data_IF_829269502395
#
_entry.id   IF_829269502395
#
_cell.length_a   1.000
_cell.length_b   1.000
_cell.length_c   1.000
_cell.angle_alpha   90.00
_cell.angle_beta   90.00
_cell.angle_gamma   90.00
#
_symmetry.space_group_name_H-M   'P 1'
#
loop_
_entity.id
_entity.type
_entity.pdbx_description
1 polymer ?
#
# COMPACT_ATOMS: atom_id res chain seq x y z
N UNK A 1 14.61 22.01 -12.20
CA UNK A 1 14.28 20.61 -12.30
C UNK A 1 13.16 19.99 -12.06
N UNK A 2 11.46 20.28 -11.84
CA UNK A 2 10.81 20.35 -10.49
C UNK A 2 10.26 18.41 -10.38
N UNK A 3 10.45 17.84 -9.09
CA UNK A 3 10.40 16.80 -8.27
C UNK A 3 8.75 17.03 -8.67
N UNK A 4 7.62 15.83 -8.86
CA UNK A 4 6.61 16.06 -8.62
C UNK A 4 5.88 15.89 -7.39
N UNK A 5 6.19 16.71 -6.68
CA UNK A 5 5.79 16.30 -5.00
C UNK A 5 4.37 17.05 -5.14
N UNK A 6 3.50 16.09 -4.42
CA UNK A 6 2.44 16.02 -4.11
C UNK A 6 2.15 17.40 -3.27
N UNK A 7 1.84 18.30 -3.95
CA UNK A 7 1.61 19.19 -2.59
C UNK A 7 0.46 18.97 -1.66
N UNK A 8 0.82 19.00 -0.35
CA UNK A 8 0.09 18.98 0.47
C UNK A 8 -0.09 20.21 0.91
N UNK A 9 -1.68 20.67 0.48
CA UNK A 9 -2.50 22.19 0.53
C UNK A 9 -2.34 22.06 1.76
N UNK A 10 -1.42 22.82 2.62
CA UNK A 10 -2.07 22.99 4.38
C UNK A 10 -3.19 24.39 3.92
N UNK A 11 -3.64 23.83 4.10
CA UNK A 11 -5.15 24.81 3.85
C UNK A 11 -5.63 26.00 5.15
N UNK A 12 -5.15 27.06 4.51
CA UNK A 12 -4.64 28.39 5.34
C UNK A 12 -6.53 28.90 5.41
N UNK A 13 -6.69 28.80 6.33
CA UNK A 13 -8.56 29.12 6.67
C UNK A 13 -8.53 30.96 5.36
N UNK A 14 -9.28 30.01 4.80
CA UNK A 14 -9.92 31.45 3.78
C UNK A 14 -11.18 31.02 3.36
N UNK A 15 -12.53 31.54 3.77
CA UNK A 15 -13.50 31.74 4.07
C UNK A 15 -14.24 31.72 2.37
N UNK A 16 -14.76 30.59 1.81
CA UNK A 16 -15.77 30.90 0.67
C UNK A 16 -15.96 29.23 0.14
N UNK A 17 -17.76 28.90 0.51
CA UNK A 17 -18.47 28.21 -0.79
C UNK A 17 -17.91 27.22 -0.88
N UNK A 18 -18.70 25.85 -0.02
CA UNK A 18 -18.79 24.64 -0.65
C UNK A 18 -19.71 24.32 -1.51
N UNK A 19 -19.24 23.50 -2.36
CA UNK A 19 -20.28 22.58 -2.73
C UNK A 19 -20.17 21.13 -1.89
N UNK A 20 -20.94 20.81 -0.99
CA UNK A 20 -21.24 19.43 -0.34
C UNK A 20 -21.50 18.81 -0.73
N UNK A 21 -21.43 17.58 -1.05
CA UNK A 21 -22.26 16.20 -0.83
C UNK A 21 -22.38 16.29 0.59
N UNK A 22 -23.82 16.31 1.01
CA UNK A 22 -24.74 16.14 1.51
C UNK A 22 -24.86 15.46 2.31
N UNK A 23 -24.32 15.42 3.79
CA UNK A 23 -24.58 14.34 4.89
C UNK A 23 -25.71 15.46 5.76
N UNK A 24 -26.59 15.35 5.77
CA UNK A 24 -28.02 15.23 6.90
C UNK A 24 -27.29 15.36 7.96
N UNK A 25 -26.58 16.54 8.99
CA UNK A 25 -26.76 16.54 10.42
C UNK A 25 -27.79 16.96 10.84
N UNK A 26 -28.27 16.35 11.52
CA UNK A 26 -29.04 16.75 12.94
C UNK A 26 -28.28 17.03 13.77
N UNK A 27 -28.95 18.52 14.20
CA UNK A 27 -27.97 18.66 15.33
C UNK A 27 -28.52 18.31 17.11
N UNK A 28 -27.95 16.76 17.07
CA UNK A 28 -28.23 15.90 18.22
C UNK A 28 -26.98 16.30 18.65
N UNK A 29 -26.09 16.61 19.72
CA UNK A 29 -24.64 16.67 20.29
C UNK A 29 -24.10 15.16 20.56
N UNK A 30 -23.20 15.18 18.42
CA UNK A 30 -22.49 13.41 18.85
C UNK A 30 -21.07 13.53 19.48
N UNK A 31 -21.32 12.76 20.46
CA UNK A 31 -19.94 12.71 21.48
C UNK A 31 -18.80 12.49 20.77
N UNK A 32 -18.08 12.93 21.01
CA UNK A 32 -16.17 13.17 20.40
C UNK A 32 -16.05 11.64 20.61
N UNK A 33 -16.81 10.37 20.55
CA UNK A 33 -17.04 9.17 21.21
C UNK A 33 -17.21 8.99 19.22
N UNK A 34 -18.35 9.43 18.88
CA UNK A 34 -19.16 8.98 17.48
C UNK A 34 -18.72 9.48 16.14
N UNK A 35 -17.41 9.64 16.01
CA UNK A 35 -16.92 9.93 15.24
C UNK A 35 -15.67 8.58 15.38
N UNK A 36 -15.58 7.55 14.88
CA UNK A 36 -15.38 6.33 15.41
C UNK A 36 -13.59 6.12 14.59
N UNK A 37 -12.85 7.11 15.21
CA UNK A 37 -11.58 7.76 15.10
C UNK A 37 -11.39 6.88 15.83
N UNK A 38 -10.67 5.30 15.83
CA UNK A 38 -9.92 4.59 16.93
C UNK A 38 -8.48 3.45 15.93
N UNK A 39 -7.62 3.27 16.19
CA UNK A 39 -6.88 2.33 15.81
C UNK A 39 -7.15 0.84 15.22
N UNK A 40 -7.84 0.40 16.16
CA UNK A 40 -9.12 -0.35 16.16
C UNK A 40 -10.01 -0.47 15.07
N UNK A 41 -10.51 0.54 14.54
CA UNK A 41 -10.86 1.04 13.71
C UNK A 41 -10.33 0.61 11.99
N UNK A 42 -9.08 1.44 12.17
CA UNK A 42 -7.81 1.37 11.31
C UNK A 42 -7.30 0.27 10.88
N UNK A 43 -7.64 -0.84 11.86
CA UNK A 43 -7.18 -2.06 11.82
C UNK A 43 -8.03 -2.77 11.49
N UNK A 44 -9.29 -3.18 11.37
CA UNK A 44 -10.73 -3.35 10.45
C UNK A 44 -10.75 -3.10 9.36
N UNK A 45 -10.56 -1.55 8.86
CA UNK A 45 -10.71 -0.98 7.78
C UNK A 45 -9.76 -1.95 6.47
N UNK A 46 -8.59 -1.82 7.07
CA UNK A 46 -7.35 -1.87 6.53
C UNK A 46 -7.14 -4.15 6.04
N UNK A 47 -7.69 -4.60 7.16
CA UNK A 47 -7.84 -6.36 7.25
C UNK A 47 -8.94 -6.32 6.02
N UNK A 48 -10.44 -5.56 5.82
CA UNK A 48 -11.51 -5.51 4.97
C UNK A 48 -10.85 -5.08 3.50
N UNK A 49 -9.92 -4.48 3.43
CA UNK A 49 -9.36 -4.25 1.83
C UNK A 49 -9.98 -2.90 1.52
N UNK A 50 -10.70 -2.22 2.40
CA UNK A 50 -11.10 -1.05 2.85
C UNK A 50 -9.92 0.15 2.68
N UNK A 51 -8.84 0.29 2.07
CA UNK A 51 -7.58 1.14 2.08
C UNK A 51 -7.76 2.72 1.96
N UNK A 52 -8.59 2.92 1.70
CA UNK A 52 -9.07 4.37 1.51
C UNK A 52 -9.56 4.74 2.73
N UNK A 53 -10.56 4.09 3.10
CA UNK A 53 -11.77 4.56 4.06
C UNK A 53 -9.95 4.47 5.75
N UNK A 54 -9.70 3.24 5.36
CA UNK A 54 -8.32 3.38 6.50
C UNK A 54 -7.41 4.24 6.60
N UNK A 55 -6.62 4.80 5.41
CA UNK A 55 -6.14 6.52 5.32
C UNK A 55 -6.58 7.24 6.17
N UNK A 56 -7.72 7.74 5.97
CA UNK A 56 -8.46 8.82 6.52
C UNK A 56 -8.51 8.49 8.07
N UNK A 57 -9.11 7.56 8.47
CA UNK A 57 -9.04 6.93 10.02
C UNK A 57 -7.52 7.05 10.67
N UNK A 58 -6.32 6.56 9.50
CA UNK A 58 -4.76 6.73 10.22
C UNK A 58 -4.32 7.92 10.08
N UNK A 59 -4.48 8.75 9.22
CA UNK A 59 -4.52 10.29 8.90
C UNK A 59 -5.07 11.01 9.97
N UNK A 60 -6.45 10.94 10.54
CA UNK A 60 -6.73 11.81 11.73
C UNK A 60 -5.45 11.40 13.11
N UNK A 61 -5.65 10.18 13.03
CA UNK A 61 -4.69 9.70 14.30
C UNK A 61 -3.61 10.02 14.21
N UNK A 62 -2.55 9.96 13.18
CA UNK A 62 -1.61 10.61 12.75
C UNK A 62 -1.31 12.02 12.92
N UNK A 63 -2.38 12.61 12.67
CA UNK A 63 -1.56 14.50 12.70
C UNK A 63 -1.68 14.71 13.99
N UNK A 64 -2.39 13.84 15.16
CA UNK A 64 -2.27 14.23 17.18
C UNK A 64 -0.79 13.59 17.30
N UNK A 65 -0.65 12.46 17.00
CA UNK A 65 0.51 11.67 17.44
C UNK A 65 2.01 12.01 17.33
N UNK A 66 2.23 12.14 18.51
CA UNK A 66 4.03 12.08 18.68
C UNK A 66 5.08 11.02 18.89
N UNK A 67 5.85 10.68 18.10
CA UNK A 67 6.95 9.92 18.04
C UNK A 67 7.10 9.04 19.29
N UNK A 68 7.34 7.68 19.27
CA UNK A 68 7.54 6.57 17.90
C UNK A 68 5.94 6.54 17.38
N UNK A 69 4.75 6.79 17.83
CA UNK A 69 3.45 6.77 17.42
C UNK A 69 3.46 6.96 15.53
N UNK A 70 3.98 8.34 15.93
CA UNK A 70 4.00 8.96 14.60
C UNK A 70 4.32 8.41 13.35
N UNK A 71 5.61 7.66 13.33
CA UNK A 71 6.02 7.06 12.67
C UNK A 71 5.35 5.70 12.14
N UNK A 72 5.07 5.48 13.63
CA UNK A 72 4.53 3.71 12.89
C UNK A 72 2.74 4.20 11.92
N UNK A 73 1.99 5.23 12.57
CA UNK A 73 1.16 5.54 12.48
C UNK A 73 1.32 5.90 10.64
N UNK A 74 1.89 6.29 10.35
CA UNK A 74 2.30 7.02 9.40
C UNK A 74 2.91 5.83 7.94
N UNK A 75 3.60 4.66 8.82
CA UNK A 75 4.07 3.65 7.96
C UNK A 75 3.19 3.21 7.35
N UNK A 76 2.25 2.74 8.90
CA UNK A 76 0.58 1.89 7.84
C UNK A 76 -0.05 2.26 7.09
N UNK A 77 -0.45 3.74 7.40
CA UNK A 77 -1.20 4.41 6.31
C UNK A 77 -0.40 4.50 4.79
N UNK A 78 0.56 4.90 4.88
CA UNK A 78 1.56 4.60 3.53
C UNK A 78 1.25 3.25 3.17
N UNK A 79 1.22 2.27 3.78
CA UNK A 79 1.14 1.01 3.11
C UNK A 79 -0.21 0.55 2.88
N UNK A 80 -1.25 1.34 3.51
CA UNK A 80 -2.54 0.64 2.75
C UNK A 80 -2.67 1.69 1.87
N UNK A 81 -2.31 2.91 1.34
CA UNK A 81 -2.45 3.28 0.39
C UNK A 81 -1.29 3.07 -0.83
N UNK A 82 -0.11 2.38 -0.84
CA UNK A 82 -0.04 1.84 -1.57
C UNK A 82 -0.56 0.42 -2.07
N UNK A 83 -0.94 -0.42 -0.98
CA UNK A 83 -1.88 -1.94 -1.63
C UNK A 83 -3.02 -1.21 -2.60
N UNK A 84 -3.44 -0.32 -1.80
CA UNK A 84 -4.52 0.52 -2.80
C UNK A 84 -4.55 0.73 -4.28
N UNK A 85 -3.30 1.17 -4.29
CA UNK A 85 -2.43 1.60 -5.95
C UNK A 85 -2.14 0.14 -6.57
N UNK A 86 -1.82 -0.49 -6.12
CA UNK A 86 -1.53 -1.95 -6.40
C UNK A 86 -2.59 -2.73 -7.14
N UNK A 87 -3.74 -2.73 -5.93
CA UNK A 87 -5.08 -3.50 -6.49
C UNK A 87 -5.91 -2.22 -7.80
N UNK A 88 -5.53 -1.18 -7.78
CA UNK A 88 -6.25 -0.60 -9.36
C UNK A 88 -5.04 -0.28 -10.22
N UNK A 89 -3.90 -1.24 -10.42
CA UNK A 89 -2.62 -1.23 -11.16
C UNK A 89 -2.29 -0.19 -11.53
N UNK A 90 -1.82 0.26 -10.37
CA UNK A 90 -0.74 1.79 -10.40
C UNK A 90 0.39 0.66 -9.59
N UNK A 91 1.14 0.59 -10.33
CA UNK A 91 2.70 -0.09 -10.16
C UNK A 91 3.72 0.73 -9.40
N UNK A 92 3.45 1.68 -10.15
CA UNK A 92 4.53 2.66 -9.38
C UNK A 92 4.31 3.53 -8.26
N UNK A 93 2.92 3.94 -8.34
CA UNK A 93 2.43 4.36 -7.04
C UNK A 93 2.75 3.34 -6.03
N UNK A 94 1.98 1.88 -6.23
CA UNK A 94 2.32 1.29 -4.84
C UNK A 94 3.98 0.78 -4.34
N UNK A 95 4.62 1.23 -5.59
CA UNK A 95 6.04 0.83 -4.98
C UNK A 95 6.54 1.84 -4.45
N UNK A 96 6.01 3.63 -4.69
CA UNK A 96 6.51 4.83 -3.61
C UNK A 96 5.95 4.24 -2.36
N UNK A 97 4.78 4.69 -2.01
CA UNK A 97 3.97 4.27 -0.90
C UNK A 97 4.73 3.11 0.37
N UNK A 98 4.47 1.77 -0.76
CA UNK A 98 5.15 0.59 0.45
C UNK A 98 6.99 1.16 0.76
N UNK A 99 7.57 1.81 -0.05
CA UNK A 99 8.42 1.93 0.39
C UNK A 99 9.14 2.66 0.70
N UNK A 100 8.02 4.10 1.15
CA UNK A 100 8.07 4.93 2.24
C UNK A 100 7.87 4.28 3.50
N UNK A 101 6.54 3.86 3.34
CA UNK A 101 5.69 3.52 4.49
C UNK A 101 6.88 2.33 5.12
N UNK A 102 7.24 1.49 4.15
CA UNK A 102 8.48 0.24 5.20
C UNK A 102 9.65 1.00 5.48
N UNK A 103 10.26 2.32 5.06
CA UNK A 103 11.17 2.76 5.67
C UNK A 103 11.18 3.77 6.97
N UNK A 104 9.84 3.87 7.09
CA UNK A 104 9.01 4.21 8.59
C UNK A 104 9.40 3.58 9.74
N UNK A 105 8.46 2.22 9.14
CA UNK A 105 8.43 1.35 10.35
C UNK A 105 9.54 0.68 10.59
N UNK A 106 10.48 0.22 9.54
CA UNK A 106 12.01 -0.53 9.46
C UNK A 106 12.63 0.71 10.94
N UNK A 107 12.60 2.02 10.41
CA UNK A 107 13.40 2.72 11.58
C UNK A 107 12.43 3.17 13.32
N UNK A 108 11.69 1.89 13.34
CA UNK A 108 11.23 2.26 14.71
C UNK A 108 11.91 1.04 15.02
N UNK A 109 12.41 -0.29 14.22
CA UNK A 109 13.25 -1.08 15.41
C UNK A 109 12.43 -2.49 15.79
N UNK A 110 11.24 -2.53 15.64
CA UNK A 110 10.64 -3.90 15.53
C UNK A 110 11.28 -4.76 15.94
N UNK A 111 11.60 -5.68 17.08
CA UNK A 111 12.25 -7.04 17.27
C UNK A 111 11.56 -8.08 17.02
N UNK A 112 10.03 -8.05 17.49
CA UNK A 112 8.86 -9.23 17.01
C UNK A 112 7.94 -8.61 17.35
N UNK A 113 6.26 -9.43 16.94
CA UNK A 113 5.35 -9.04 17.28
C UNK A 113 4.17 -8.24 16.50
N UNK A 114 3.02 -7.86 16.42
CA UNK A 114 2.00 -7.99 15.50
C UNK A 114 2.67 -6.86 14.42
N UNK A 115 3.33 -5.84 15.00
CA UNK A 115 3.65 -4.97 13.76
C UNK A 115 5.03 -5.20 13.54
N UNK A 116 5.91 -5.80 13.84
CA UNK A 116 6.84 -6.68 13.09
C UNK A 116 6.62 -7.29 11.81
N UNK A 117 6.17 -8.68 12.26
CA UNK A 117 4.68 -9.10 11.31
C UNK A 117 4.65 -8.59 10.19
N UNK A 118 3.40 -7.04 10.37
CA UNK A 118 3.14 -6.68 9.23
C UNK A 118 4.25 -5.98 9.00
N UNK A 119 5.31 -5.46 9.06
CA UNK A 119 6.15 -4.99 8.20
C UNK A 119 6.95 -6.19 7.42
N UNK A 120 7.02 -7.28 8.06
CA UNK A 120 7.56 -8.25 7.28
C UNK A 120 6.33 -8.79 5.88
N UNK A 121 5.34 -9.13 5.87
CA UNK A 121 4.17 -9.36 5.20
C UNK A 121 4.25 -7.79 4.40
N UNK A 122 4.03 -6.80 4.73
CA UNK A 122 4.52 -5.79 3.80
C UNK A 122 5.69 -5.42 2.73
N UNK A 123 6.76 -5.77 3.42
CA UNK A 123 7.87 -5.75 2.91
C UNK A 123 7.94 -7.12 1.63
N UNK A 124 7.13 -8.26 1.72
CA UNK A 124 7.14 -9.35 0.86
C UNK A 124 6.15 -8.67 -0.11
N UNK A 125 5.60 -8.11 0.17
CA UNK A 125 4.67 -7.63 -1.49
C UNK A 125 5.23 -6.70 -1.70
N UNK A 126 6.45 -5.28 -1.63
CA UNK A 126 7.31 -4.56 -2.07
C UNK A 126 8.33 -5.19 -2.86
N UNK A 127 8.54 -6.73 -2.62
CA UNK A 127 9.89 -7.44 -3.23
C UNK A 127 8.55 -8.04 -3.99
N UNK A 128 7.75 -8.31 -3.97
CA UNK A 128 6.51 -8.96 -5.27
C UNK A 128 6.85 -7.83 -6.33
N UNK A 129 6.25 -6.61 -5.99
CA UNK A 129 6.23 -5.57 -6.85
C UNK A 129 7.49 -5.46 -7.40
N UNK A 130 8.56 -5.32 -7.39
CA UNK A 130 9.94 -5.34 -7.75
C UNK A 130 10.10 -7.02 -8.67
N UNK A 131 9.77 -7.81 -8.04
CA UNK A 131 10.18 -9.10 -8.71
C UNK A 131 8.86 -9.10 -10.08
N UNK A 132 7.90 -8.60 -10.27
CA UNK A 132 6.83 -8.65 -11.56
C UNK A 132 7.44 -7.55 -12.32
N UNK A 133 7.82 -6.32 -11.50
CA UNK A 133 8.53 -5.62 -12.71
C UNK A 133 9.74 -6.24 -13.58
N UNK A 134 10.43 -6.70 -13.07
CA UNK A 134 12.03 -7.69 -13.64
C UNK A 134 11.54 -8.71 -14.62
N UNK A 135 10.40 -9.70 -14.03
CA UNK A 135 9.79 -10.90 -14.95
C UNK A 135 9.12 -10.23 -16.50
N UNK A 136 8.37 -9.36 -16.18
CA UNK A 136 7.43 -8.53 -17.29
C UNK A 136 8.37 -7.47 -18.23
N UNK A 137 9.83 -6.88 -17.97
CA UNK A 137 10.52 -6.28 -18.63
C UNK A 137 11.24 -7.52 -19.17
N UNK A 138 11.91 -8.74 -18.88
CA UNK A 138 12.48 -9.89 -19.28
C UNK A 138 11.46 -9.97 -20.41
N UNK A 139 9.84 -9.88 -20.52
CA UNK A 139 9.25 -10.06 -21.39
C UNK A 139 8.69 -9.51 -22.38
N UNK A 140 9.51 -7.84 -22.60
CA UNK A 140 9.58 -7.59 -23.84
C UNK A 140 10.51 -7.84 -25.03
N UNK A 141 10.12 -8.17 -26.14
CA UNK A 141 10.48 -8.77 -27.08
C UNK A 141 11.61 -8.38 -27.46
N UNK A 142 11.88 -6.90 -27.42
CA UNK A 142 12.80 -6.04 -28.55
C UNK A 142 13.84 -5.55 -27.62
N UNK A 143 14.12 -5.28 -26.91
CA UNK A 143 15.38 -5.16 -25.87
C UNK A 143 15.91 -5.68 -24.50
N UNK A 144 16.34 -6.96 -24.40
CA UNK A 144 16.85 -7.40 -23.03
C UNK A 144 17.60 -6.19 -22.27
N UNK A 145 16.81 -5.55 -21.40
CA UNK A 145 17.80 -5.09 -20.21
C UNK A 145 18.12 -5.70 -19.08
N UNK A 146 19.73 -5.82 -19.06
CA UNK A 146 20.47 -6.38 -18.05
C UNK A 146 19.80 -5.25 -16.95
N UNK A 147 18.74 -5.69 -16.01
CA UNK A 147 18.71 -5.14 -14.86
C UNK A 147 19.53 -5.34 -13.79
N UNK A 148 20.41 -4.16 -13.97
CA UNK A 148 21.67 -3.92 -13.16
C UNK A 148 21.32 -3.58 -11.32
N UNK A 149 20.15 -3.21 -11.40
CA UNK A 149 19.29 -2.52 -10.07
C UNK A 149 19.61 -1.12 -9.60
N UNK A 150 20.00 -0.35 -11.01
CA UNK A 150 20.16 0.83 -10.70
C UNK A 150 19.05 1.56 -11.06
N UNK A 151 19.22 2.82 -9.88
CA UNK A 151 17.95 4.14 -10.52
C UNK A 151 17.21 4.16 -11.99
N UNK A 152 18.50 3.99 -12.83
CA UNK A 152 18.28 4.29 -14.17
C UNK A 152 17.69 3.22 -14.99
N UNK A 153 17.40 1.80 -14.32
CA UNK A 153 17.35 0.71 -14.86
C UNK A 153 15.63 1.19 -14.66
N UNK A 154 15.36 1.40 -13.47
CA UNK A 154 13.86 1.77 -13.13
C UNK A 154 12.92 2.74 -13.74
N UNK A 155 13.84 3.89 -14.36
CA UNK A 155 13.46 4.86 -14.75
C UNK A 155 12.93 4.40 -16.04
N UNK A 156 13.16 3.86 -16.78
CA UNK A 156 12.75 3.38 -18.22
C UNK A 156 11.70 2.43 -18.22
N UNK A 157 11.39 1.85 -17.24
CA UNK A 157 9.99 1.44 -17.01
C UNK A 157 9.07 2.27 -16.40
N UNK A 158 8.79 3.84 -17.08
CA UNK A 158 7.91 4.78 -16.34
C UNK A 158 6.27 4.36 -17.18
N UNK A 159 6.03 3.27 -17.91
CA UNK A 159 4.82 3.20 -18.17
C UNK A 159 4.53 1.48 -17.92
N UNK A 160 5.37 1.12 -17.17
CA UNK A 160 5.12 -0.38 -16.49
C UNK A 160 3.93 -0.71 -16.62
N UNK A 161 3.37 -1.67 -17.38
CA UNK A 161 1.76 -2.17 -17.59
C UNK A 161 0.92 -1.03 -17.75
N UNK A 162 1.50 0.09 -18.30
CA UNK A 162 0.40 0.92 -18.29
C UNK A 162 -1.00 0.71 -19.47
N UNK A 163 -2.19 0.72 -18.44
CA UNK A 163 -3.76 0.03 -19.15
C UNK A 163 -3.57 -1.41 -19.16
N UNK A 164 -3.12 -2.32 -18.45
CA UNK A 164 -2.70 -3.44 -18.67
C UNK A 164 -3.43 -4.24 -17.08
N UNK A 165 -3.63 -4.95 -16.90
CA UNK A 165 -4.33 -5.43 -15.72
C UNK A 165 -3.41 -6.59 -15.60
N UNK A 166 -1.99 -6.24 -14.49
CA UNK A 166 -1.17 -6.96 -13.93
C UNK A 166 -1.55 -8.08 -12.55
N UNK A 167 -1.89 -7.26 -12.04
CA UNK A 167 -2.85 -7.88 -10.77
C UNK A 167 -4.22 -8.39 -10.56
N UNK A 168 -4.61 -9.60 -10.03
CA UNK A 168 -5.78 -9.61 -9.45
C UNK A 168 -5.72 -10.50 -7.80
N UNK A 169 -6.66 -10.63 -7.66
CA UNK A 169 -6.91 -11.17 -6.16
C UNK A 169 -7.59 -12.51 -6.34
N UNK A 170 -6.82 -13.56 -5.24
CA UNK A 170 -7.45 -15.10 -5.23
C UNK A 170 -7.72 -15.01 -3.54
N UNK A 171 -8.56 -15.75 -3.57
CA UNK A 171 -8.29 -16.22 -1.81
C UNK A 171 -7.68 -17.88 -2.10
N UNK A 172 -6.62 -18.51 -1.26
CA UNK A 172 -6.07 -19.92 -0.93
C UNK A 172 -6.29 -19.72 0.90
N UNK A 173 -5.99 -20.86 0.77
CA UNK A 173 -6.20 -21.12 2.35
C UNK A 173 -5.90 -20.82 3.65
N UNK A 174 -4.71 -20.23 3.03
CA UNK A 174 -3.81 -19.24 4.09
C UNK A 174 -4.23 -17.51 3.96
N UNK A 175 -5.38 -17.44 3.32
CA UNK A 175 -5.77 -15.90 2.93
C UNK A 175 -5.95 -15.06 1.69
N UNK A 176 -5.87 -13.95 1.74
CA UNK A 176 -6.24 -13.30 -0.31
C UNK A 176 -4.73 -13.09 0.00
N UNK A 177 -4.77 -13.22 -1.58
CA UNK A 177 -3.55 -13.18 -2.44
C UNK A 177 -3.65 -12.55 -3.08
N UNK A 178 -2.51 -11.90 -4.01
CA UNK A 178 -2.31 -11.16 -5.20
C UNK A 178 -1.47 -11.88 -6.10
N UNK A 179 -2.33 -12.18 -7.20
CA UNK A 179 -1.63 -13.05 -8.30
C UNK A 179 -0.93 -12.33 -9.57
N UNK A 180 0.03 -12.15 -10.34
CA UNK A 180 0.42 -11.89 -11.55
C UNK A 180 -0.08 -12.46 -12.58
N UNK A 181 -0.22 -11.77 -13.19
CA UNK A 181 -0.71 -11.97 -14.69
C UNK A 181 0.32 -12.18 -15.55
N UNK A 182 1.09 -13.16 -15.98
CA UNK A 182 2.47 -13.17 -16.48
C UNK A 182 1.54 -13.51 -18.03
N UNK A 183 2.31 -12.63 -18.92
CA UNK A 183 1.48 -12.81 -20.40
C UNK A 183 2.34 -14.35 -21.16
N UNK A 184 3.85 -15.12 -20.79
CA UNK A 184 3.72 -16.45 -21.05
C UNK A 184 2.85 -17.13 -21.09
N UNK A 185 1.62 -17.41 -20.39
CA UNK A 185 0.98 -18.57 -20.66
C UNK A 185 -0.15 -18.93 -21.21
N UNK A 186 0.40 -18.22 -22.73
CA UNK A 186 -1.12 -18.13 -23.54
C UNK A 186 -0.89 -18.33 -25.01
N UNK A 187 0.70 -18.41 -25.77
CA UNK A 187 1.07 -18.82 -27.12
C UNK A 187 2.11 -20.26 -27.54
N UNK A 188 1.92 -20.94 -26.52
CA UNK A 188 2.48 -22.39 -27.38
C UNK A 188 1.60 -23.53 -26.87
N UNK A 189 1.45 -24.24 -27.77
CA UNK A 189 0.93 -25.45 -27.78
C UNK A 189 2.14 -26.69 -27.32
N UNK A 190 2.58 -26.87 -26.49
CA UNK A 190 3.83 -28.19 -26.03
C UNK A 190 4.37 -27.97 -24.97
N UNK A 191 4.50 -28.32 -24.40
CA UNK A 191 5.20 -29.09 -22.58
C UNK A 191 6.08 -27.65 -22.12
N UNK A 192 5.44 -26.65 -21.44
CA UNK A 192 5.83 -26.41 -19.93
C UNK A 192 5.29 -26.57 -18.90
N UNK A 193 5.73 -26.99 -18.09
CA UNK A 193 5.14 -27.08 -16.45
C UNK A 193 4.09 -25.59 -16.46
N UNK A 194 3.14 -25.62 -15.51
CA UNK A 194 2.73 -24.53 -15.60
C UNK A 194 3.57 -24.16 -14.36
N UNK A 195 4.59 -22.67 -14.63
CA UNK A 195 5.38 -22.50 -13.90
C UNK A 195 4.63 -21.84 -12.66
N UNK A 196 4.68 -22.07 -11.70
CA UNK A 196 3.87 -21.45 -10.17
C UNK A 196 3.31 -20.07 -9.98
N UNK A 197 2.40 -19.53 -10.15
CA UNK A 197 1.81 -18.21 -10.78
C UNK A 197 2.64 -17.28 -9.26
N UNK A 198 3.43 -16.60 -9.89
CA UNK A 198 3.74 -15.41 -8.93
C UNK A 198 2.73 -15.00 -7.88
N UNK A 199 2.59 -14.72 -6.76
CA UNK A 199 1.98 -14.32 -5.69
C UNK A 199 2.40 -14.09 -4.72
N UNK A 200 1.92 -12.92 -3.93
CA UNK A 200 2.19 -12.73 -2.20
C UNK A 200 0.98 -12.62 -1.98
N UNK A 201 1.01 -12.71 -0.19
CA UNK A 201 -0.22 -12.77 0.29
C UNK A 201 -0.35 -11.33 0.85
N UNK A 202 -1.66 -11.17 1.02
CA UNK A 202 -1.96 -9.48 1.21
C UNK A 202 -1.76 -9.62 2.64
N UNK A 203 -0.85 -8.46 3.05
CA UNK A 203 -0.44 -8.17 4.65
C UNK A 203 -1.54 -8.15 5.56
N UNK A 204 -2.17 -8.35 6.50
CA UNK A 204 -2.90 -8.48 7.78
C UNK A 204 -2.22 -8.07 8.87
N UNK A 205 -2.96 -6.73 9.21
CA UNK A 205 -2.84 -6.19 10.08
C UNK A 205 -3.83 -6.39 11.91
N UNK A 206 -2.24 -7.32 12.08
CA UNK A 206 -2.97 -7.36 13.77
C UNK A 206 -2.95 -6.93 14.93
N UNK A 207 -2.29 -5.53 15.13
CA UNK A 207 -2.04 -5.02 16.22
C UNK A 207 -3.30 -4.08 16.59
N UNK A 208 -2.99 -4.29 18.16
CA UNK A 208 -3.66 -3.58 19.08
C UNK A 208 -3.31 -2.26 19.28
N UNK A 209 -3.97 -1.41 19.80
CA UNK A 209 -3.48 0.20 20.68
C UNK A 209 -2.25 -0.11 21.65
N UNK A 210 -2.83 -1.20 22.10
CA UNK A 210 -0.83 -1.71 23.33
C UNK A 210 -0.16 -1.82 22.41
N UNK A 211 0.10 -2.24 21.14
CA UNK A 211 1.46 -2.57 20.72
C UNK A 211 1.25 -1.06 20.02
N UNK A 212 0.71 -0.43 20.02
CA UNK A 212 1.40 1.08 19.09
C UNK A 212 1.92 1.84 20.36
N UNK A 213 1.38 1.78 21.88
CA UNK A 213 2.16 2.16 22.35
C UNK A 213 3.33 1.31 23.73
N UNK A 214 4.16 0.20 22.94
CA UNK A 214 4.67 -0.47 23.72
C UNK A 214 6.00 -0.61 23.73
N UNK A 215 6.31 0.70 22.57
CA UNK A 215 7.60 1.15 22.72
C UNK A 215 8.03 2.23 23.19
N UNK A 216 7.02 3.13 23.75
CA UNK A 216 6.59 4.45 24.71
C UNK A 216 7.99 4.51 25.96
#
# INVERSE_FOLDING_TARGET
MDIIGFNCVQKRRSTGSIIAFAWRWNDEEIAEDALGVSFHEGVKLFNAGEYYQCHDVLESLWNDAREPQRSILHGILQCAVGLYHLLHQNHRGAMVELGEGLTKLRRVGFVSGPLHDFEQEASAVLEFIYNTQLEHAACSDDICITMDGSEQSYRLLGNFGAGQVLYKLAEEGDGLHIHFISQRSSTAPGEFAALSPIRVKVPVLQAAEEDLYALS
#
